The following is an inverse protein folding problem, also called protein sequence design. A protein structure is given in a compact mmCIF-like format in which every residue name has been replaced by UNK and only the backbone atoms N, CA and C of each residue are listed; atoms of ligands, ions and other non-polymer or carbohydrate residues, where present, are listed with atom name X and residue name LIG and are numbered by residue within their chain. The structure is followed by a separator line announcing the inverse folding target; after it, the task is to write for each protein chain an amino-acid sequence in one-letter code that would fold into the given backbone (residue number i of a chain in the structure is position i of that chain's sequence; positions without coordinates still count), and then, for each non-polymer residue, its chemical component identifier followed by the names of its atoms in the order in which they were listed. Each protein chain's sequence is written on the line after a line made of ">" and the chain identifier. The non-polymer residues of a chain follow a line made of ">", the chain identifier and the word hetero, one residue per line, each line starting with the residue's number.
data_IF_226708153540
#
_entry.id   IF_226708153540
#
_cell.length_a   1.000
_cell.length_b   1.000
_cell.length_c   1.000
_cell.angle_alpha   90.00
_cell.angle_beta   90.00
_cell.angle_gamma   90.00
#
_symmetry.space_group_name_H-M   'P 1'
#
loop_
_entity.id
_entity.type
_entity.pdbx_description
1 polymer ?
#
# COMPACT_ATOMS: atom_id res chain seq x y z
N UNK A 1 -21.68 34.01 -20.13
CA UNK A 1 -20.01 32.90 -19.92
C UNK A 1 -20.25 31.94 -21.22
N UNK A 2 -18.89 31.95 -21.75
CA UNK A 2 -18.52 31.50 -22.75
C UNK A 2 -18.34 29.83 -21.83
N UNK A 3 -18.65 28.65 -22.10
CA UNK A 3 -18.36 27.41 -22.18
C UNK A 3 -17.40 27.36 -22.95
N UNK A 4 -16.02 26.85 -22.15
CA UNK A 4 -15.08 26.94 -23.55
C UNK A 4 -15.18 25.09 -23.94
N UNK A 5 -15.96 25.06 -24.80
CA UNK A 5 -16.14 23.92 -26.05
C UNK A 5 -14.96 23.31 -26.30
N UNK A 6 -14.48 22.37 -25.81
CA UNK A 6 -13.61 21.46 -26.61
C UNK A 6 -13.77 20.91 -28.37
N UNK A 7 -13.53 21.71 -29.17
CA UNK A 7 -14.07 21.44 -30.85
C UNK A 7 -12.77 20.50 -31.61
N UNK A 8 -11.88 20.22 -31.38
CA UNK A 8 -11.00 19.87 -32.02
C UNK A 8 -10.13 18.81 -31.37
N UNK A 9 -9.55 17.65 -31.84
CA UNK A 9 -8.79 16.43 -30.81
C UNK A 9 -7.51 17.37 -30.92
N UNK A 10 -7.05 18.19 -31.43
CA UNK A 10 -5.53 18.66 -31.26
C UNK A 10 -5.85 19.84 -29.92
N UNK A 11 -7.10 19.97 -29.40
CA UNK A 11 -7.51 20.72 -28.24
C UNK A 11 -7.32 19.85 -27.35
N UNK A 12 -8.15 18.48 -27.27
CA UNK A 12 -8.34 17.92 -26.42
C UNK A 12 -6.96 17.30 -26.21
N UNK A 13 -6.15 16.64 -26.69
CA UNK A 13 -4.76 16.67 -26.51
C UNK A 13 -3.91 17.44 -25.58
N UNK A 14 -4.10 18.34 -26.04
CA UNK A 14 -3.27 19.54 -25.16
C UNK A 14 -3.32 19.33 -23.76
N UNK A 15 -5.30 19.92 -24.05
CA UNK A 15 -5.93 19.51 -22.70
C UNK A 15 -5.50 18.34 -21.86
N UNK A 16 -5.82 17.33 -22.19
CA UNK A 16 -5.47 15.61 -21.47
C UNK A 16 -3.97 15.81 -21.36
N UNK A 17 -2.97 16.14 -21.93
CA UNK A 17 -1.56 16.13 -21.90
C UNK A 17 -1.21 16.95 -20.09
N UNK A 18 -2.04 18.11 -20.37
CA UNK A 18 -1.96 19.17 -19.03
C UNK A 18 -2.54 18.59 -17.90
N UNK A 19 -3.20 17.67 -17.89
CA UNK A 19 -3.88 16.94 -16.55
C UNK A 19 -3.79 15.30 -16.46
N UNK A 20 -3.10 14.55 -17.57
CA UNK A 20 -1.90 12.99 -16.92
C UNK A 20 -0.92 13.50 -16.53
N UNK A 21 -0.22 14.10 -15.28
CA UNK A 21 1.16 13.95 -14.55
C UNK A 21 1.83 13.28 -14.01
N UNK A 22 0.45 12.31 -13.54
CA UNK A 22 1.13 11.38 -11.96
C UNK A 22 1.12 9.63 -13.25
N UNK A 23 -0.21 9.66 -14.33
CA UNK A 23 -0.20 8.31 -15.01
C UNK A 23 1.09 8.43 -16.45
N UNK A 24 2.36 8.50 -16.07
CA UNK A 24 3.09 8.65 -17.20
C UNK A 24 3.41 7.08 -18.10
N UNK A 25 3.38 7.09 -19.10
CA UNK A 25 3.33 5.61 -20.04
C UNK A 25 4.54 4.89 -19.23
N UNK A 26 4.50 3.77 -19.07
CA UNK A 26 5.77 2.63 -18.72
C UNK A 26 6.26 2.42 -19.56
N UNK A 27 7.19 2.69 -19.93
CA UNK A 27 8.39 1.67 -20.72
C UNK A 27 8.65 0.60 -20.51
N UNK A 28 8.22 0.06 -19.40
CA UNK A 28 8.49 -1.28 -19.02
C UNK A 28 7.73 -1.94 -18.36
N UNK A 29 7.45 -3.06 -17.45
CA UNK A 29 6.42 -3.69 -16.71
C UNK A 29 7.33 -3.35 -15.23
N UNK A 30 8.52 -2.88 -15.23
CA UNK A 30 8.58 -2.40 -14.02
C UNK A 30 8.90 -0.97 -13.77
N UNK A 31 8.56 -0.15 -14.44
CA UNK A 31 8.05 1.49 -14.48
C UNK A 31 6.91 2.14 -14.11
N UNK A 32 6.30 1.19 -13.51
CA UNK A 32 5.14 1.39 -12.45
C UNK A 32 5.20 2.92 -12.26
N UNK A 33 4.25 3.30 -11.67
CA UNK A 33 4.23 4.65 -11.30
C UNK A 33 4.68 4.19 -9.78
N UNK A 34 5.28 4.60 -9.01
CA UNK A 34 5.26 4.99 -7.57
C UNK A 34 5.31 5.83 -6.55
N UNK A 35 4.06 5.48 -5.97
CA UNK A 35 3.58 6.89 -5.07
C UNK A 35 4.11 6.13 -3.88
N UNK A 36 4.81 7.22 -3.27
CA UNK A 36 5.69 7.11 -2.10
C UNK A 36 4.66 7.32 -0.86
N UNK A 37 4.49 6.83 0.16
CA UNK A 37 3.86 7.10 1.29
C UNK A 37 4.71 7.84 1.99
N UNK A 38 4.80 8.35 3.12
CA UNK A 38 5.99 8.60 4.15
C UNK A 38 4.64 8.36 5.62
N UNK A 39 5.75 7.61 6.27
CA UNK A 39 5.73 7.27 7.73
C UNK A 39 6.85 7.19 8.51
N UNK A 40 6.34 7.80 9.92
CA UNK A 40 7.33 8.28 10.76
C UNK A 40 8.39 7.16 11.27
N UNK A 41 7.46 6.21 11.30
CA UNK A 41 8.51 4.75 11.87
C UNK A 41 7.89 3.75 11.62
N UNK A 42 8.69 2.03 11.71
CA UNK A 42 7.85 1.02 12.03
C UNK A 42 6.18 0.98 12.56
N UNK A 43 6.21 1.91 13.61
CA UNK A 43 4.92 1.54 14.13
C UNK A 43 3.78 1.95 13.43
N UNK A 44 4.17 3.35 12.59
CA UNK A 44 3.31 3.50 12.28
C UNK A 44 3.00 2.92 10.80
N UNK A 45 3.79 2.42 10.17
CA UNK A 45 3.65 2.32 8.93
C UNK A 45 2.77 0.53 9.20
N UNK A 46 3.24 -0.39 10.14
CA UNK A 46 2.15 -1.23 10.25
C UNK A 46 0.96 -0.83 11.08
N UNK A 47 0.44 0.45 11.88
CA UNK A 47 -0.87 0.58 12.24
C UNK A 47 -1.86 1.07 10.50
N UNK A 48 -0.78 1.65 9.71
CA UNK A 48 -1.75 1.81 8.59
C UNK A 48 -2.12 0.37 7.84
N UNK A 49 -1.36 -0.48 7.99
CA UNK A 49 -1.66 -2.15 7.54
C UNK A 49 -2.97 -2.38 7.88
N UNK A 50 -2.33 -2.46 9.44
CA UNK A 50 -3.46 -2.89 10.25
C UNK A 50 -5.25 -2.24 10.38
N UNK A 51 -5.11 -0.83 9.66
CA UNK A 51 -5.87 0.02 9.78
C UNK A 51 -7.05 -0.60 8.18
N UNK A 52 -5.96 -0.76 7.51
CA UNK A 52 -6.25 -1.36 5.99
C UNK A 52 -7.25 -2.85 6.21
N UNK A 53 -6.32 -3.90 7.07
CA UNK A 53 -6.99 -4.89 6.94
C UNK A 53 -8.05 -4.80 8.08
N UNK A 54 -8.32 -4.30 8.99
CA UNK A 54 -9.69 -4.00 9.79
C UNK A 54 -10.72 -3.34 9.23
N UNK A 55 -10.64 -2.40 8.15
CA UNK A 55 -11.35 -2.10 7.21
C UNK A 55 -12.02 -3.18 6.19
N UNK A 56 -11.28 -4.12 5.46
CA UNK A 56 -11.54 -5.47 5.01
C UNK A 56 -12.63 -6.29 5.30
N UNK A 57 -12.24 -6.65 7.03
CA UNK A 57 -12.78 -7.32 7.29
C UNK A 57 -14.00 -7.05 8.01
N UNK A 58 -14.04 -5.48 8.45
CA UNK A 58 -15.79 -4.52 9.04
C UNK A 58 -16.44 -4.96 7.35
N UNK A 59 -15.34 -4.75 6.31
CA UNK A 59 -16.57 -4.80 5.33
C UNK A 59 -16.98 -6.48 5.08
N UNK A 60 -16.46 -7.41 5.23
CA UNK A 60 -16.76 -8.75 4.98
C UNK A 60 -17.57 -8.93 6.37
N UNK A 61 -17.66 -9.09 7.26
CA UNK A 61 -18.36 -9.34 8.31
C UNK A 61 -20.09 -8.36 8.46
N UNK A 62 -19.89 -7.27 7.77
CA UNK A 62 -21.28 -6.54 8.27
C UNK A 62 -21.89 -6.54 6.92
N UNK A 63 -21.32 -7.32 5.56
CA UNK A 63 -22.27 -7.56 4.89
C UNK A 63 -22.56 -6.07 4.17
N UNK A 64 -21.98 -4.97 4.41
CA UNK A 64 -22.79 -3.63 4.59
C UNK A 64 -22.27 -3.16 3.28
N UNK A 65 -21.75 -3.70 2.59
CA UNK A 65 -21.45 -3.46 0.98
C UNK A 65 -21.29 -4.31 0.39
N UNK A 66 -22.85 -3.78 -0.89
CA UNK A 66 -22.86 -4.46 -2.37
C UNK A 66 -21.26 -4.41 -2.46
N UNK A 67 -20.81 -5.35 -2.38
CA UNK A 67 -19.23 -5.78 -2.97
C UNK A 67 -18.99 -5.01 -4.66
N UNK A 68 -19.25 -3.77 -4.99
CA UNK A 68 -19.39 -3.04 -6.04
C UNK A 68 -18.44 -1.83 -5.19
N UNK A 69 -18.67 -1.33 -4.50
CA UNK A 69 -17.68 -0.17 -3.78
C UNK A 69 -16.44 0.00 -3.58
N UNK A 70 -16.24 -1.51 -2.98
CA UNK A 70 -14.52 -1.40 -2.54
C UNK A 70 -14.27 -2.95 -3.08
N UNK A 71 -13.19 -2.50 -3.62
CA UNK A 71 -12.59 -3.92 -4.47
C UNK A 71 -11.27 -4.47 -3.16
N UNK A 72 -12.06 -5.24 -2.45
CA UNK A 72 -11.10 -5.88 -0.98
C UNK A 72 -9.77 -5.99 -1.25
N UNK A 73 -9.55 -6.76 -2.70
CA UNK A 73 -8.30 -7.79 -3.35
C UNK A 73 -7.27 -6.38 -3.50
N UNK A 74 -7.51 -5.38 -3.71
CA UNK A 74 -6.76 -4.41 -4.24
C UNK A 74 -6.10 -3.67 -2.55
N UNK A 75 -7.28 -3.72 -1.75
CA UNK A 75 -6.59 -3.05 -0.61
C UNK A 75 -6.11 -4.12 0.30
N UNK A 76 -6.46 -5.08 0.66
CA UNK A 76 -5.58 -6.33 1.19
C UNK A 76 -4.04 -6.02 0.41
N UNK A 77 -4.01 -6.14 -1.26
CA UNK A 77 -2.59 -5.87 -1.89
C UNK A 77 -1.78 -4.61 -1.33
N UNK A 78 -2.65 -3.53 -0.98
CA UNK A 78 -1.45 -2.31 -0.39
C UNK A 78 -1.07 -2.60 0.86
N UNK A 79 -2.47 -3.22 1.95
CA UNK A 79 -2.05 -3.79 3.25
C UNK A 79 -0.82 -4.72 3.28
N UNK A 80 -0.64 -5.39 2.46
CA UNK A 80 0.78 -5.91 2.53
C UNK A 80 2.12 -5.74 2.04
N UNK A 81 1.91 -4.22 1.72
CA UNK A 81 2.84 -3.57 1.45
C UNK A 81 3.87 -2.88 2.29
N UNK A 82 2.95 -2.89 3.30
CA UNK A 82 3.23 -1.94 4.87
C UNK A 82 3.66 -2.98 5.60
N UNK A 83 3.64 -4.19 5.43
CA UNK A 83 4.24 -5.68 6.16
C UNK A 83 5.89 -5.70 6.13
N UNK A 84 6.75 -5.51 7.07
CA UNK A 84 8.65 -5.37 6.75
C UNK A 84 8.90 -6.59 7.37
N UNK A 85 8.43 -7.48 5.80
CA UNK A 85 8.72 -9.06 6.04
C UNK A 85 10.50 -9.49 6.49
N UNK A 86 11.27 -8.71 5.81
CA UNK A 86 12.49 -8.63 5.56
C UNK A 86 13.09 -8.85 7.42
N UNK A 87 12.67 -7.44 7.52
CA UNK A 87 12.95 -6.68 9.19
C UNK A 87 12.32 -7.88 10.13
N UNK A 88 10.81 -8.58 10.23
CA UNK A 88 10.31 -9.40 11.10
C UNK A 88 11.30 -10.77 11.18
N UNK A 89 12.01 -11.51 9.52
CA UNK A 89 13.11 -12.50 9.84
C UNK A 89 13.90 -12.46 10.48
N UNK A 90 14.50 -11.33 10.62
CA UNK A 90 15.59 -10.65 11.93
C UNK A 90 15.29 -10.48 12.84
N UNK A 91 13.80 -10.35 13.24
CA UNK A 91 13.29 -10.56 14.60
C UNK A 91 13.39 -11.38 15.19
N UNK A 92 13.09 -12.06 14.53
CA UNK A 92 13.17 -13.99 14.77
C UNK A 92 14.16 -14.38 15.41
N UNK A 93 15.60 -14.08 14.30
CA UNK A 93 16.82 -14.69 14.67
C UNK A 93 17.52 -13.66 16.19
N UNK A 94 16.93 -12.80 16.34
CA UNK A 94 17.44 -11.77 17.57
C UNK A 94 16.47 -12.96 18.39
N UNK A 95 15.23 -13.16 18.56
CA UNK A 95 14.41 -13.66 19.93
C UNK A 95 15.21 -15.16 20.20
N UNK A 96 15.19 -15.78 19.33
CA UNK A 96 16.36 -17.47 18.85
C UNK A 96 17.35 -17.26 19.93
N UNK A 97 18.01 -15.90 19.55
CA UNK A 97 19.40 -16.03 20.59
C UNK A 97 19.41 -16.06 21.42
N UNK A 98 18.22 -14.91 21.76
CA UNK A 98 18.34 -14.41 23.14
C UNK A 98 17.75 -15.69 24.11
N UNK A 99 16.80 -16.50 23.62
CA UNK A 99 16.34 -17.89 24.49
C UNK A 99 17.47 -18.66 24.78
N UNK A 100 18.03 -18.72 23.44
CA UNK A 100 19.35 -19.85 24.05
C UNK A 100 20.17 -19.49 24.91
N UNK A 101 20.53 -18.05 25.33
CA UNK A 101 21.29 -17.20 25.92
C UNK A 101 21.13 -17.88 27.16
N UNK A 102 19.29 -17.46 27.15
CA UNK A 102 19.15 -17.84 28.66
C UNK A 102 19.04 -18.84 29.39
N UNK A 103 18.91 -19.79 27.71
CA UNK A 103 19.20 -21.50 28.36
C UNK A 103 20.32 -21.71 29.08
N UNK A 104 21.49 -21.58 28.50
CA UNK A 104 22.93 -21.35 28.43
C UNK A 104 23.40 -21.15 29.89
N UNK A 105 22.71 -19.64 30.01
CA UNK A 105 23.18 -18.82 31.58
C UNK A 105 21.89 -19.88 33.11
N UNK A 106 20.99 -20.98 32.39
CA UNK A 106 20.33 -21.80 33.18
C UNK A 106 21.01 -22.88 33.53
N UNK A 107 22.02 -23.68 32.66
CA UNK A 107 22.42 -24.61 32.68
C UNK A 107 23.92 -24.41 33.47
N UNK A 108 24.70 -23.22 33.90
CA UNK A 108 25.43 -22.77 34.58
C UNK A 108 25.62 -22.68 35.76
#
# INVERSE_FOLDING_TARGET
>A
MATNEITTLEEFKDFASSHFEKLKPAESIYDGYILKIKVSGYSDMIRVGESLIKLCLHVVHTDALDNKDLDIGSVMELALQFFPRAETEVLEEIHQMLIKDAKNKADQ
#
